data_IF_185541356974
#
_entry.id   IF_185541356974
#
_cell.length_a   1.000
_cell.length_b   1.000
_cell.length_c   1.000
_cell.angle_alpha   90.00
_cell.angle_beta   90.00
_cell.angle_gamma   90.00
#
_symmetry.space_group_name_H-M   'P 1'
#
loop_
_entity.id
_entity.type
_entity.pdbx_description
1 polymer ?
#
# COMPACT_ATOMS: atom_id res chain seq x y z
N UNK A 1 7.92 -3.65 -9.98
CA UNK A 1 8.14 -5.06 -10.69
C UNK A 1 8.32 -6.01 -9.62
N UNK A 2 8.99 -5.64 -8.22
CA UNK A 2 8.72 -6.60 -7.55
C UNK A 2 7.15 -6.46 -6.57
N UNK A 3 6.85 -5.49 -6.53
CA UNK A 3 5.23 -5.50 -5.34
C UNK A 3 4.85 -6.12 -6.25
N UNK A 4 4.60 -6.28 -7.32
CA UNK A 4 3.28 -6.64 -8.06
C UNK A 4 3.30 -8.07 -8.62
N UNK A 5 5.26 -8.76 -8.76
CA UNK A 5 4.85 -9.68 -8.13
C UNK A 5 4.51 -10.72 -6.96
N UNK A 6 5.20 -10.09 -5.84
CA UNK A 6 4.77 -10.27 -4.69
C UNK A 6 3.10 -10.49 -4.14
N UNK A 7 2.33 -9.30 -5.06
CA UNK A 7 0.97 -9.27 -5.26
C UNK A 7 0.55 -10.51 -5.66
N UNK A 8 1.12 -10.69 -6.57
CA UNK A 8 0.76 -12.01 -7.37
C UNK A 8 0.90 -13.42 -6.53
N UNK A 9 1.78 -13.33 -6.32
CA UNK A 9 2.01 -14.34 -5.44
C UNK A 9 0.77 -14.55 -4.06
N UNK A 10 0.74 -13.58 -3.05
CA UNK A 10 -0.20 -13.65 -1.92
C UNK A 10 -1.40 -13.57 -2.58
N UNK A 11 -2.03 -13.40 -3.66
CA UNK A 11 -3.50 -13.46 -4.32
C UNK A 11 -3.60 -14.72 -5.11
N UNK A 12 -2.65 -15.36 -4.70
CA UNK A 12 -2.35 -17.25 -5.30
C UNK A 12 -2.65 -17.42 -7.04
N UNK A 13 -2.00 -16.40 -7.65
CA UNK A 13 -2.06 -16.62 -9.06
C UNK A 13 -1.04 -17.34 -9.54
N UNK A 14 -1.16 -18.77 -9.07
CA UNK A 14 -0.03 -20.02 -9.61
C UNK A 14 -0.19 -19.66 -10.86
N UNK A 15 -0.83 -19.94 -12.15
CA UNK A 15 -0.86 -20.27 -13.10
C UNK A 15 0.19 -18.77 -13.37
N UNK A 16 0.56 -18.11 -12.98
CA UNK A 16 1.38 -17.16 -13.52
C UNK A 16 3.06 -17.29 -12.97
N UNK A 17 3.24 -18.65 -12.13
CA UNK A 17 4.53 -19.04 -11.76
C UNK A 17 4.65 -20.36 -12.62
N UNK A 18 3.76 -21.10 -13.54
CA UNK A 18 4.13 -22.40 -13.87
C UNK A 18 5.69 -22.31 -14.65
N UNK A 19 6.53 -23.45 -14.13
CA UNK A 19 7.57 -23.39 -14.80
C UNK A 19 8.88 -22.53 -13.87
N UNK A 20 8.60 -21.76 -12.85
CA UNK A 20 9.32 -20.87 -12.53
C UNK A 20 9.64 -21.77 -10.99
N UNK A 21 10.84 -21.25 -10.66
CA UNK A 21 11.56 -22.13 -9.09
C UNK A 21 10.80 -22.19 -7.78
N UNK A 22 9.94 -20.96 -7.85
CA UNK A 22 8.81 -20.95 -6.51
C UNK A 22 7.72 -21.82 -6.71
N UNK A 23 7.26 -22.52 -7.86
CA UNK A 23 6.17 -22.49 -8.16
C UNK A 23 5.59 -24.10 -7.29
N UNK A 24 6.66 -25.39 -7.06
CA UNK A 24 6.38 -26.13 -6.29
C UNK A 24 7.04 -25.36 -4.84
N UNK A 25 7.18 -24.93 -4.33
CA UNK A 25 8.23 -24.69 -2.99
C UNK A 25 7.36 -23.75 -2.45
N UNK A 26 5.99 -23.10 -2.59
CA UNK A 26 5.24 -23.04 -1.43
C UNK A 26 3.67 -23.50 -1.27
N UNK A 27 2.88 -23.15 -0.68
CA UNK A 27 1.05 -23.30 -0.37
C UNK A 27 0.95 -22.20 -1.20
N UNK A 28 0.03 -22.19 -2.10
CA UNK A 28 -0.60 -21.22 -2.81
C UNK A 28 -1.98 -21.02 -2.21
N UNK A 29 -1.80 -20.20 -1.15
CA UNK A 29 -2.85 -19.91 -0.15
C UNK A 29 -3.36 -17.86 -0.97
N UNK A 30 -4.54 -17.87 -1.06
CA UNK A 30 -4.82 -16.72 -1.31
C UNK A 30 -5.01 -15.55 0.09
N UNK A 31 -4.31 -14.57 -0.15
CA UNK A 31 -4.81 -13.48 0.81
C UNK A 31 -5.29 -12.52 0.69
N UNK A 32 -6.16 -11.09 1.15
CA UNK A 32 -6.48 -9.84 0.45
C UNK A 32 -5.09 -9.17 0.49
N UNK A 33 -5.07 -8.85 -0.77
CA UNK A 33 -3.62 -7.83 -0.92
C UNK A 33 -4.26 -6.38 -0.89
N UNK A 34 -3.40 -5.47 0.33
CA UNK A 34 -3.75 -4.18 -0.61
C UNK A 34 -2.10 -3.71 -0.72
N UNK A 35 -2.27 -2.59 -1.86
CA UNK A 35 -0.85 -2.34 -2.29
C UNK A 35 -0.70 -0.82 -2.29
N UNK A 36 0.13 -0.49 -1.40
CA UNK A 36 0.30 1.24 -1.57
C UNK A 36 1.50 1.79 -2.34
N UNK A 37 1.44 2.27 -3.40
CA UNK A 37 2.13 2.89 -4.21
C UNK A 37 2.52 4.46 -3.88
N UNK A 38 3.71 4.83 -3.39
CA UNK A 38 4.26 6.18 -3.35
C UNK A 38 4.34 6.90 -4.47
N UNK A 39 4.30 6.26 -5.57
CA UNK A 39 3.91 6.60 -6.77
C UNK A 39 2.87 7.47 -7.51
N UNK A 40 2.21 6.60 -6.92
CA UNK A 40 0.73 7.29 -7.44
C UNK A 40 -0.59 8.00 -6.51
N UNK A 41 0.36 7.99 -4.87
CA UNK A 41 -0.10 9.00 -4.13
C UNK A 41 0.62 10.24 -4.41
N UNK A 42 0.04 11.33 -4.29
CA UNK A 42 0.35 12.63 -4.48
C UNK A 42 0.64 13.46 -3.09
N UNK A 43 2.33 13.51 -3.14
CA UNK A 43 2.87 14.34 -1.28
C UNK A 43 3.15 15.12 -1.69
N UNK A 44 2.48 16.16 -2.29
CA UNK A 44 2.65 17.79 -2.65
C UNK A 44 3.01 18.47 -1.19
N UNK A 45 2.41 18.64 -0.42
CA UNK A 45 1.86 18.54 0.95
C UNK A 45 1.14 17.66 1.81
N UNK A 46 1.02 17.78 2.67
CA UNK A 46 0.50 16.88 3.83
C UNK A 46 -1.11 16.93 3.61
N UNK A 47 -2.28 17.86 3.26
CA UNK A 47 -3.32 17.97 2.90
C UNK A 47 -3.68 17.17 1.52
N UNK A 48 -2.61 16.95 0.76
CA UNK A 48 -2.77 16.24 -0.80
C UNK A 48 -2.59 14.83 0.01
N UNK A 49 -0.99 15.06 0.32
CA UNK A 49 -1.30 13.34 1.02
C UNK A 49 -2.31 12.48 1.92
N UNK A 50 -2.90 13.38 2.86
CA UNK A 50 -3.96 12.63 3.38
C UNK A 50 -5.34 12.22 2.38
N UNK A 51 -5.79 12.95 1.31
CA UNK A 51 -6.50 12.92 0.39
C UNK A 51 -6.66 12.09 -0.49
N UNK A 52 -5.13 11.87 -0.79
CA UNK A 52 -4.68 10.96 -2.15
C UNK A 52 -4.99 9.19 -0.87
N UNK A 53 -4.46 9.54 0.52
CA UNK A 53 -4.49 7.98 0.91
C UNK A 53 -5.54 7.76 1.33
N UNK A 54 -6.61 8.55 2.05
CA UNK A 54 -8.16 8.57 1.91
C UNK A 54 -9.13 7.36 0.96
N UNK A 55 -8.75 8.40 -0.06
CA UNK A 55 -9.01 7.86 -1.54
C UNK A 55 -8.39 6.26 -1.87
N UNK A 56 -7.40 5.78 -1.69
CA UNK A 56 -6.80 4.57 -1.26
C UNK A 56 -7.53 3.44 -0.49
N UNK A 57 -7.89 3.85 0.70
CA UNK A 57 -8.83 3.66 1.85
C UNK A 57 -10.25 2.75 0.98
N UNK A 58 -10.44 3.81 0.45
CA UNK A 58 -12.14 4.11 0.04
C UNK A 58 -12.17 3.12 -1.15
N UNK A 59 -11.29 2.90 -2.26
CA UNK A 59 -11.20 2.23 -3.21
C UNK A 59 -10.99 1.08 -2.94
N UNK A 60 -10.10 0.86 -1.63
CA UNK A 60 -9.74 -0.91 -1.15
C UNK A 60 -11.11 -1.63 -0.46
N UNK A 61 -11.70 -0.22 0.02
CA UNK A 61 -12.72 -0.88 1.28
C UNK A 61 -14.50 -0.99 0.23
N UNK A 62 -14.20 -0.41 -0.59
CA UNK A 62 -15.41 -0.75 -1.86
C UNK A 62 -15.02 -2.05 -2.74
N UNK A 63 -13.96 -2.68 -2.81
CA UNK A 63 -13.72 -3.85 -3.43
C UNK A 63 -14.29 -5.04 -2.51
N UNK A 64 -14.40 -4.38 -1.11
CA UNK A 64 -15.09 -5.36 0.08
C UNK A 64 -16.13 -5.52 0.18
N UNK A 65 -16.91 -4.46 -0.03
CA UNK A 65 -18.09 -3.49 0.01
C UNK A 65 -17.37 -3.23 1.61
N UNK A 66 -16.87 -2.60 1.86
CA UNK A 66 -16.54 -2.44 3.45
C UNK A 66 -17.11 -0.73 3.45
N UNK A 67 -17.94 -0.31 4.83
CA UNK A 67 -17.90 0.80 5.12
C UNK A 67 -17.07 1.53 6.59
N UNK A 68 -16.25 2.11 6.24
CA UNK A 68 -15.24 2.56 7.03
C UNK A 68 -16.19 3.81 8.09
N UNK A 69 -16.10 3.93 9.13
CA UNK A 69 -16.81 4.83 10.11
C UNK A 69 -15.68 5.76 10.95
N UNK A 70 -14.16 5.45 11.07
CA UNK A 70 -13.27 6.33 12.08
C UNK A 70 -13.13 7.69 10.96
N UNK A 71 -13.43 8.89 11.66
CA UNK A 71 -13.20 10.25 10.95
C UNK A 71 -11.61 10.46 11.22
N UNK A 72 -10.29 9.49 11.59
CA UNK A 72 -9.14 9.70 11.13
C UNK A 72 -8.70 8.66 10.64
N UNK A 73 -7.64 8.67 9.98
CA UNK A 73 -7.69 8.39 8.41
C UNK A 73 -6.67 7.47 8.85
N UNK A 74 -5.59 7.21 10.08
CA UNK A 74 -4.84 6.18 10.77
C UNK A 74 -6.15 4.92 11.30
N UNK A 75 -6.93 5.27 11.78
CA UNK A 75 -7.94 4.58 12.42
C UNK A 75 -8.93 3.83 11.57
N UNK A 76 -9.27 4.62 10.10
CA UNK A 76 -9.96 4.18 9.34
C UNK A 76 -8.96 2.76 8.63
N UNK A 77 -7.45 3.05 8.27
CA UNK A 77 -6.36 1.92 8.07
C UNK A 77 -6.79 0.48 8.95
N UNK A 78 -6.64 0.98 9.96
CA UNK A 78 -6.96 0.31 11.01
C UNK A 78 -8.13 -0.92 10.53
N UNK A 79 -9.38 -0.29 11.13
CA UNK A 79 -10.52 -0.39 10.63
C UNK A 79 -10.41 -1.41 9.23
N UNK A 80 -10.39 -0.76 8.57
CA UNK A 80 -10.04 -1.65 6.93
C UNK A 80 -9.66 -2.83 7.32
N UNK A 81 -8.35 -2.85 7.64
CA UNK A 81 -7.23 -4.28 7.79
C UNK A 81 -8.74 -5.60 8.75
N UNK A 82 -8.70 -5.00 9.65
CA UNK A 82 -10.01 -5.92 10.60
C UNK A 82 -11.31 -6.19 9.63
N UNK A 83 -11.92 -5.54 9.18
CA UNK A 83 -12.94 -5.58 8.53
C UNK A 83 -12.84 -6.14 7.67
N UNK A 84 -11.90 -6.01 6.81
CA UNK A 84 -11.29 -7.42 5.88
C UNK A 84 -10.81 -8.77 6.09
N UNK A 85 -10.06 -9.17 7.76
CA UNK A 85 -9.99 -9.86 8.28
C UNK A 85 -11.11 -10.82 8.73
N UNK A 86 -12.30 -10.05 9.26
CA UNK A 86 -13.22 -10.16 9.72
C UNK A 86 -14.48 -11.11 8.40
N UNK A 87 -14.37 -10.54 7.20
CA UNK A 87 -15.22 -10.70 6.14
C UNK A 87 -14.36 -12.10 5.24
N UNK A 88 -13.40 -11.96 5.22
CA UNK A 88 -12.67 -13.15 4.16
C UNK A 88 -12.28 -14.25 5.36
N UNK A 89 -11.81 -14.13 6.55
CA UNK A 89 -11.21 -14.96 7.37
C UNK A 89 -9.35 -15.41 7.36
N UNK A 90 -8.89 -14.36 6.13
CA UNK A 90 -7.73 -14.43 5.80
C UNK A 90 -7.10 -13.24 6.32
N UNK A 91 -5.36 -13.96 6.73
CA UNK A 91 -4.65 -12.19 7.09
C UNK A 91 -4.00 -11.97 6.17
N UNK A 92 -4.36 -10.46 6.20
CA UNK A 92 -4.50 -9.22 5.35
C UNK A 92 -2.68 -8.81 4.85
N UNK A 93 -2.31 -8.94 3.74
CA UNK A 93 -1.14 -8.69 3.34
C UNK A 93 -1.24 -7.07 3.06
N UNK A 94 0.08 -6.34 3.63
CA UNK A 94 0.37 -4.66 2.95
C UNK A 94 1.28 -4.49 2.23
N UNK A 95 1.15 -4.44 1.43
CA UNK A 95 2.52 -4.59 0.22
C UNK A 95 2.74 -2.51 0.14
N UNK A 96 4.01 -2.58 0.51
CA UNK A 96 4.19 -0.68 0.40
C UNK A 96 5.56 -1.02 -0.80
N UNK A 97 5.17 -0.03 -1.96
CA UNK A 97 6.00 0.27 -3.03
C UNK A 97 6.73 1.72 -2.51
N UNK A 98 8.00 2.07 -3.11
CA UNK A 98 8.36 3.49 -3.27
C UNK A 98 8.13 4.33 -1.64
N UNK A 99 8.41 3.58 -0.40
CA UNK A 99 8.47 4.68 0.68
C UNK A 99 9.08 5.74 0.83
N UNK A 100 10.87 5.80 0.14
CA UNK A 100 11.72 6.26 0.50
C UNK A 100 11.03 7.44 -0.59
N UNK A 101 10.87 7.46 -1.93
CA UNK A 101 10.31 8.97 -2.14
C UNK A 101 10.03 10.01 -1.29
N UNK A 102 8.93 9.88 -0.66
CA UNK A 102 8.78 10.78 0.03
C UNK A 102 10.00 11.49 1.38
N UNK A 103 10.57 10.34 1.74
CA UNK A 103 11.91 10.90 2.37
C UNK A 103 12.86 11.41 1.89
N UNK A 104 13.51 10.78 0.80
CA UNK A 104 14.19 11.66 -0.03
C UNK A 104 13.83 13.06 -0.85
N UNK A 105 12.84 13.20 -1.31
CA UNK A 105 12.35 14.33 -1.92
C UNK A 105 12.19 15.63 -0.71
N UNK A 106 11.93 14.96 0.58
CA UNK A 106 11.94 15.93 1.70
C UNK A 106 13.05 16.30 2.17
N UNK A 107 14.26 15.21 2.16
CA UNK A 107 15.61 15.34 2.53
C UNK A 107 16.33 16.61 1.47
N UNK A 108 15.91 16.18 -0.23
CA UNK A 108 16.51 17.08 -0.94
C UNK A 108 16.19 18.56 -0.87
N UNK A 109 15.01 18.81 -0.32
CA UNK A 109 13.72 20.16 -0.32
C UNK A 109 14.46 20.62 1.23
N UNK A 110 15.08 20.36 2.22
CA UNK A 110 15.66 20.79 3.37
C UNK A 110 17.11 21.13 2.95
N UNK A 111 17.82 20.49 2.05
CA UNK A 111 19.41 20.67 1.56
C UNK A 111 19.22 21.67 0.66
N UNK A 112 18.07 21.92 -0.30
CA UNK A 112 18.52 23.27 -1.29
C UNK A 112 17.90 24.28 -0.05
N UNK A 113 17.28 24.47 0.85
CA UNK A 113 16.83 25.60 2.10
C UNK A 113 17.90 26.02 2.66
N UNK A 114 18.62 24.84 2.95
CA UNK A 114 19.74 25.16 3.69
C UNK A 114 21.49 26.29 3.16
N UNK A 115 21.02 25.93 1.57
CA UNK A 115 22.41 26.15 0.59
C UNK A 115 21.84 27.25 0.28
N UNK A 116 20.69 27.67 0.01
CA UNK A 116 20.09 29.07 -0.21
C UNK A 116 20.34 30.32 1.29
N UNK A 117 20.05 29.85 2.74
CA UNK A 117 20.19 30.49 3.87
C UNK A 117 21.92 30.73 4.10
N UNK A 118 22.51 29.56 3.29
CA UNK A 118 24.27 29.84 3.62
C UNK A 118 24.99 30.70 2.85
N UNK A 119 24.04 31.85 1.89
CA UNK A 119 24.71 32.62 0.74
C UNK A 119 24.58 33.93 1.36
#
# INVERSE_FOLDING_TARGET
MLVSTLSEIFSGNQALFQGLYIYDKIEWQAHPVIVIDFNSISYSNGEVFNASLLSLLDKVAGKYEIVLSSPFIRDQFAELIEKIYEKTQQKVVVLIDEYDKPIVDHIETICHIAWIHSR
#
